data_IF_476834207605
#
_entry.id   IF_476834207605
#
_cell.length_a   1.000
_cell.length_b   1.000
_cell.length_c   1.000
_cell.angle_alpha   90.00
_cell.angle_beta   90.00
_cell.angle_gamma   90.00
#
_symmetry.space_group_name_H-M   'P 1'
#
loop_
_entity.id
_entity.type
_entity.pdbx_description
1 polymer ?
#
# COMPACT_ATOMS: atom_id res chain seq x y z
N UNK A 1 1.87 1.33 -2.67
CA UNK A 1 2.73 2.38 -2.07
C UNK A 1 2.72 2.26 -0.76
N UNK A 2 1.96 1.42 0.08
CA UNK A 2 1.68 1.40 1.68
C UNK A 2 2.44 0.05 1.75
N UNK A 3 3.91 0.83 2.81
CA UNK A 3 4.44 -0.07 3.40
C UNK A 3 5.73 0.30 3.09
N UNK A 4 5.69 1.76 3.71
CA UNK A 4 7.50 2.26 3.98
C UNK A 4 7.47 2.40 5.21
N UNK A 5 7.29 1.35 5.78
CA UNK A 5 7.99 1.14 7.26
C UNK A 5 9.52 1.03 6.70
N UNK A 6 10.28 1.60 6.85
CA UNK A 6 11.72 1.62 6.50
C UNK A 6 12.15 0.93 7.92
N UNK A 7 11.93 -0.23 7.87
CA UNK A 7 12.01 -0.88 9.48
C UNK A 7 13.59 -0.82 9.10
N UNK A 8 14.08 -0.72 10.15
CA UNK A 8 15.52 -0.42 10.76
C UNK A 8 15.64 -1.78 11.11
N UNK A 9 15.62 -3.32 10.41
CA UNK A 9 16.05 -4.30 10.80
C UNK A 9 17.31 -4.89 10.25
N UNK A 10 18.56 -4.38 11.43
CA UNK A 10 19.76 -5.04 11.21
C UNK A 10 19.46 -6.98 11.58
N UNK A 11 18.01 -7.25 11.26
CA UNK A 11 18.18 -8.40 11.22
C UNK A 11 17.92 -9.19 9.76
N UNK A 12 19.02 -9.45 9.20
CA UNK A 12 19.25 -10.38 8.25
C UNK A 12 17.77 -11.24 8.02
N UNK A 13 16.72 -10.97 6.85
CA UNK A 13 15.72 -12.30 6.35
C UNK A 13 16.62 -13.54 6.52
N UNK A 14 15.73 -14.50 7.22
CA UNK A 14 15.93 -15.56 6.98
C UNK A 14 15.96 -16.44 5.43
N UNK A 15 16.93 -17.54 5.41
CA UNK A 15 17.02 -17.95 4.26
C UNK A 15 15.60 -18.88 3.55
N UNK A 16 15.04 -18.84 4.09
CA UNK A 16 13.25 -19.51 3.93
C UNK A 16 12.76 -18.53 3.59
N UNK A 17 12.35 -17.50 4.65
CA UNK A 17 11.54 -16.11 3.99
C UNK A 17 12.10 -15.54 2.89
N UNK A 18 13.47 -15.18 2.60
CA UNK A 18 14.19 -15.10 1.40
C UNK A 18 14.18 -15.82 0.47
N UNK A 19 13.85 -17.12 0.14
CA UNK A 19 13.36 -17.96 -0.68
C UNK A 19 11.67 -17.70 -1.02
N UNK A 20 10.81 -17.68 0.16
CA UNK A 20 9.29 -17.55 -0.23
C UNK A 20 8.64 -16.24 -0.85
N UNK A 21 9.65 -15.44 -0.50
CA UNK A 21 9.21 -13.85 -0.83
C UNK A 21 10.27 -13.37 -2.09
N UNK A 22 11.25 -14.16 -2.32
CA UNK A 22 12.46 -13.88 -3.49
C UNK A 22 11.29 -13.68 -4.84
N UNK A 23 10.76 -14.26 -5.44
CA UNK A 23 10.08 -13.97 -7.12
C UNK A 23 9.39 -12.74 -6.67
N UNK A 24 8.13 -12.77 -5.68
CA UNK A 24 8.14 -11.42 -5.27
C UNK A 24 8.49 -9.92 -5.38
N UNK A 25 9.60 -10.42 -4.53
CA UNK A 25 10.59 -9.33 -4.55
C UNK A 25 11.53 -8.54 -5.35
N UNK A 26 11.21 -9.50 -6.42
CA UNK A 26 11.72 -8.65 -7.60
C UNK A 26 10.72 -8.39 -8.62
N UNK A 27 9.45 -8.11 -8.40
CA UNK A 27 8.59 -7.51 -9.04
C UNK A 27 8.72 -5.97 -8.92
N UNK A 28 8.19 -5.04 -10.09
CA UNK A 28 8.67 -4.06 -9.77
C UNK A 28 7.09 -3.62 -8.85
N UNK A 29 7.12 -2.53 -7.72
CA UNK A 29 6.04 -2.38 -7.01
C UNK A 29 5.74 -0.88 -7.52
N UNK A 30 4.67 -0.96 -8.64
CA UNK A 30 4.22 -0.39 -9.14
C UNK A 30 2.34 -0.87 -9.61
N UNK A 31 1.22 0.21 -9.16
CA UNK A 31 -0.29 -0.31 -9.82
C UNK A 31 -0.34 -0.59 -11.50
N UNK A 32 0.47 0.03 -12.19
CA UNK A 32 0.28 -0.16 -13.55
C UNK A 32 1.27 -1.93 -13.74
N UNK A 33 2.17 -1.73 -13.53
CA UNK A 33 3.21 -3.38 -12.95
C UNK A 33 1.68 -4.65 -12.20
N UNK A 34 1.09 -4.05 -11.25
CA UNK A 34 0.02 -4.81 -10.44
C UNK A 34 -0.28 -5.47 -11.66
N UNK A 35 -1.47 -4.21 -11.95
CA UNK A 35 -3.17 -5.01 -12.94
C UNK A 35 -2.85 -4.87 -14.45
N UNK A 36 -1.12 -5.03 -15.16
CA UNK A 36 -0.87 -5.33 -16.36
C UNK A 36 -0.69 -6.92 -15.77
N UNK A 37 -0.52 -7.53 -14.47
CA UNK A 37 0.30 -9.06 -14.41
C UNK A 37 -0.70 -9.06 -13.10
N UNK A 38 -1.65 -8.68 -12.87
CA UNK A 38 -2.25 -9.42 -11.72
C UNK A 38 -2.74 -10.92 -11.30
N UNK A 39 -3.07 -11.70 -12.51
CA UNK A 39 -2.91 -12.97 -12.50
C UNK A 39 -1.70 -13.92 -11.81
N UNK A 40 -0.66 -13.36 -12.98
CA UNK A 40 0.62 -13.73 -12.63
C UNK A 40 1.33 -13.50 -11.12
N UNK A 41 0.67 -11.94 -10.74
CA UNK A 41 1.01 -12.06 -9.13
C UNK A 41 0.21 -12.49 -8.46
N UNK A 42 -1.24 -12.74 -8.60
CA UNK A 42 -2.10 -13.69 -7.49
C UNK A 42 -1.32 -14.94 -7.49
N UNK A 43 -0.92 -16.34 -8.33
CA UNK A 43 -0.14 -16.87 -8.17
C UNK A 43 0.95 -17.14 -8.35
N UNK A 44 1.70 -15.63 -7.77
CA UNK A 44 2.69 -15.92 -7.16
C UNK A 44 2.66 -15.40 -5.62
N UNK A 45 1.86 -15.13 -5.48
CA UNK A 45 1.36 -14.67 -4.03
C UNK A 45 1.13 -15.79 -3.46
N UNK A 46 0.14 -16.96 -3.44
CA UNK A 46 -0.28 -18.04 -3.53
C UNK A 46 0.81 -18.74 -3.39
N UNK A 47 1.46 -18.70 -4.16
CA UNK A 47 2.86 -20.16 -4.16
C UNK A 47 3.69 -19.72 -2.78
N UNK A 48 4.14 -18.41 -3.14
CA UNK A 48 4.63 -17.65 -1.80
C UNK A 48 4.29 -18.08 -0.24
N UNK A 49 2.73 -17.70 -0.57
CA UNK A 49 2.17 -18.21 0.82
C UNK A 49 2.23 -19.61 1.46
N UNK A 50 1.85 -20.36 0.49
CA UNK A 50 2.39 -21.74 0.13
C UNK A 50 3.57 -22.24 1.10
N UNK A 51 5.05 -21.93 0.55
CA UNK A 51 6.31 -21.89 0.81
C UNK A 51 6.12 -21.33 2.04
N UNK A 52 5.92 -20.35 2.34
CA UNK A 52 6.04 -19.81 4.16
C UNK A 52 5.76 -20.65 5.38
N UNK A 53 3.98 -21.22 4.85
CA UNK A 53 3.68 -22.34 6.03
C UNK A 53 4.82 -23.08 6.16
N UNK A 54 5.49 -23.70 6.39
CA UNK A 54 6.97 -24.20 6.61
C UNK A 54 8.11 -23.53 6.81
N UNK A 55 7.96 -22.40 6.93
CA UNK A 55 8.92 -21.38 7.77
C UNK A 55 8.61 -21.68 9.37
N UNK A 56 9.49 -20.76 10.15
CA UNK A 56 8.87 -19.85 11.70
C UNK A 56 8.48 -18.87 11.23
N UNK A 57 7.07 -19.08 12.53
CA UNK A 57 5.85 -18.23 12.69
C UNK A 57 6.51 -16.50 12.16
N UNK A 58 7.63 -16.46 12.90
CA UNK A 58 8.17 -15.40 12.38
C UNK A 58 8.53 -14.74 10.98
N UNK A 59 8.75 -15.67 10.15
CA UNK A 59 8.85 -15.34 8.72
C UNK A 59 7.38 -15.58 7.89
N UNK A 60 6.27 -15.78 8.73
CA UNK A 60 5.05 -15.97 8.47
C UNK A 60 4.86 -14.41 8.25
N UNK A 61 4.95 -14.15 9.53
CA UNK A 61 4.56 -12.39 9.60
C UNK A 61 5.16 -11.42 8.78
N UNK A 62 6.47 -11.95 8.82
CA UNK A 62 7.01 -11.39 8.02
C UNK A 62 7.07 -11.02 6.36
N UNK A 63 6.80 -11.99 6.16
CA UNK A 63 6.18 -12.40 4.57
C UNK A 63 4.81 -11.65 4.27
N UNK A 64 3.93 -12.03 5.49
CA UNK A 64 2.58 -11.28 5.22
C UNK A 64 2.89 -9.48 5.27
N UNK A 65 3.73 -9.25 5.95
CA UNK A 65 3.67 -7.62 5.87
C UNK A 65 4.73 -7.44 5.06
N UNK A 66 5.47 -8.24 3.72
CA UNK A 66 6.33 -7.86 2.75
C UNK A 66 5.61 -7.87 1.87
N UNK A 67 4.36 -8.26 1.93
CA UNK A 67 3.22 -8.85 0.79
C UNK A 67 2.49 -8.27 1.11
N UNK A 68 1.63 -7.52 1.67
CA UNK A 68 0.45 -7.03 1.81
C UNK A 68 0.03 -6.00 0.65
N UNK A 69 0.87 -5.62 -0.14
CA UNK A 69 0.49 -4.42 -1.22
C UNK A 69 0.09 -5.53 -1.99
N UNK A 70 0.33 -6.54 -2.46
CA UNK A 70 -0.39 -7.47 -3.41
C UNK A 70 -1.27 -8.19 -2.74
N UNK A 71 -1.20 -8.33 -1.41
CA UNK A 71 -2.31 -9.41 -0.65
C UNK A 71 -3.50 -8.41 -0.41
N UNK A 72 -3.50 -7.48 -0.30
CA UNK A 72 -4.85 -6.43 -0.34
C UNK A 72 -5.60 -6.60 -1.93
N UNK A 73 -5.07 -6.65 -2.54
CA UNK A 73 -5.60 -6.68 -4.23
C UNK A 73 -5.94 -7.96 -4.82
N UNK A 74 -4.91 -9.18 -4.30
CA UNK A 74 -5.16 -10.84 -4.47
C UNK A 74 -5.97 -11.08 -3.81
N UNK A 75 -6.01 -11.16 -2.44
CA UNK A 75 -7.14 -12.14 -1.07
C UNK A 75 -8.05 -10.99 -0.81
N UNK A 76 -7.52 -9.68 -0.09
CA UNK A 76 -8.19 -9.33 0.61
C UNK A 76 -9.52 -8.42 0.05
N UNK A 77 -9.46 -7.76 -0.98
CA UNK A 77 -10.05 -7.71 -2.23
C UNK A 77 -10.25 -8.23 -3.81
N UNK A 78 -9.99 -9.41 -3.36
CA UNK A 78 -10.31 -9.79 -4.96
C UNK A 78 -11.54 -9.66 -5.52
N UNK A 79 -12.37 -9.79 -4.62
CA UNK A 79 -13.73 -10.33 -5.50
C UNK A 79 -14.69 -9.02 -5.72
N UNK A 80 -14.23 -8.00 -5.19
CA UNK A 80 -14.45 -6.57 -5.30
C UNK A 80 -13.97 -5.98 -6.16
N UNK A 81 -12.75 -6.05 -6.54
CA UNK A 81 -11.61 -5.39 -7.30
C UNK A 81 -11.70 -6.19 -8.81
N UNK A 82 -12.04 -7.81 -8.87
CA UNK A 82 -11.69 -8.09 -10.24
C UNK A 82 -12.75 -7.86 -11.53
N UNK A 83 -14.03 -7.01 -11.08
CA UNK A 83 -14.60 -6.90 -12.30
C UNK A 83 -14.44 -5.45 -12.82
N UNK A 84 -13.63 -5.03 -11.85
CA UNK A 84 -12.79 -3.73 -12.34
C UNK A 84 -11.35 -3.36 -13.07
N UNK A 85 -11.00 -4.87 -12.81
CA UNK A 85 -9.41 -4.64 -12.87
C UNK A 85 -8.86 -4.34 -14.57
N UNK A 86 -10.32 -4.69 -15.56
CA UNK A 86 -9.72 -4.11 -17.04
C UNK A 86 -10.00 -2.92 -16.93
N UNK A 87 -10.67 -1.74 -16.23
CA UNK A 87 -10.41 -0.87 -16.49
C UNK A 87 -9.13 -0.01 -15.78
N UNK A 88 -9.01 -0.37 -14.47
CA UNK A 88 -7.73 -0.20 -13.97
C UNK A 88 -6.60 -0.27 -14.33
N UNK A 89 -6.51 -1.21 -15.40
CA UNK A 89 -5.53 -1.61 -16.15
C UNK A 89 -4.90 -0.88 -17.13
N UNK A 90 -6.18 0.14 -17.78
CA UNK A 90 -5.91 0.94 -18.34
C UNK A 90 -5.47 2.47 -17.85
N UNK A 91 -5.98 2.51 -17.08
CA UNK A 91 -5.58 3.87 -16.09
C UNK A 91 -4.36 3.93 -15.32
N UNK A 92 -3.86 2.52 -14.88
CA UNK A 92 -3.09 2.54 -14.16
C UNK A 92 -1.58 3.35 -14.22
N UNK A 93 -1.23 3.53 -15.53
CA UNK A 93 -0.01 3.88 -16.39
C UNK A 93 -0.01 5.09 -15.85
N UNK A 94 -1.44 5.90 -16.11
CA UNK A 94 -1.01 7.81 -16.17
C UNK A 94 -1.32 7.91 -14.73
N UNK A 95 -1.92 6.97 -13.35
CA UNK A 95 -1.95 7.27 -12.56
C UNK A 95 -0.82 6.88 -11.60
N UNK A 96 0.29 5.70 -12.27
CA UNK A 96 1.15 6.22 -11.89
C UNK A 96 2.36 7.34 -11.76
N UNK A 97 2.10 7.91 -13.61
CA UNK A 97 3.14 8.62 -13.29
C UNK A 97 2.23 9.78 -12.87
N UNK A 98 1.40 10.18 -13.15
CA UNK A 98 0.44 11.75 -12.28
C UNK A 98 1.06 11.76 -10.94
N UNK A 99 1.02 10.60 -9.99
CA UNK A 99 0.58 10.68 -8.67
C UNK A 99 2.69 10.06 -8.20
N UNK A 100 3.00 9.40 -9.18
CA UNK A 100 4.40 9.71 -8.60
C UNK A 100 4.96 10.95 -8.65
N UNK A 101 4.82 11.88 -9.84
CA UNK A 101 5.45 12.91 -9.68
C UNK A 101 4.98 14.25 -8.79
N UNK A 102 3.53 14.34 -8.76
CA UNK A 102 3.01 14.97 -7.42
C UNK A 102 2.80 14.54 -6.08
N UNK A 103 3.26 13.65 -5.41
CA UNK A 103 3.52 12.85 -4.22
C UNK A 103 4.85 12.59 -4.06
N UNK A 104 5.82 12.17 -4.84
CA UNK A 104 7.25 11.86 -3.88
C UNK A 104 8.54 13.02 -4.77
N UNK A 105 7.88 13.59 -5.59
CA UNK A 105 8.72 14.99 -5.84
C UNK A 105 8.74 15.95 -5.00
N UNK A 106 7.27 16.37 -4.29
CA UNK A 106 6.70 17.17 -3.55
C UNK A 106 7.25 16.81 -2.29
N UNK A 107 7.10 15.56 -1.64
CA UNK A 107 8.03 15.30 -0.21
C UNK A 107 9.39 14.63 -0.29
N UNK A 108 9.97 14.97 -1.28
CA UNK A 108 11.54 14.25 -1.25
C UNK A 108 12.43 14.30 0.15
N UNK A 109 12.43 13.04 0.79
CA UNK A 109 13.18 12.32 2.22
C UNK A 109 14.52 13.00 1.72
N UNK A 110 15.21 14.19 2.62
CA UNK A 110 16.74 13.88 2.83
C UNK A 110 17.20 13.14 3.74
N UNK A 111 18.32 12.26 3.21
CA UNK A 111 19.25 11.14 3.88
C UNK A 111 19.45 12.22 4.71
N UNK A 112 19.62 13.41 5.24
CA UNK A 112 20.45 14.14 6.03
C UNK A 112 19.42 14.86 6.91
N UNK A 113 17.68 14.25 6.56
CA UNK A 113 17.35 15.55 7.61
C UNK A 113 17.28 13.86 8.76
N UNK A 114 16.40 15.25 10.35
CA UNK A 114 15.94 15.03 11.30
C UNK A 114 15.38 13.38 10.98
N UNK A 115 15.26 12.40 12.27
CA UNK A 115 14.54 11.30 12.01
C UNK A 115 13.39 11.96 12.05
N UNK A 116 12.52 12.71 12.84
CA UNK A 116 10.89 13.38 12.82
C UNK A 116 10.67 13.96 11.65
N UNK A 117 11.68 14.78 10.86
CA UNK A 117 11.15 15.53 9.72
C UNK A 117 11.47 14.12 8.69
N UNK A 118 11.77 13.14 8.44
CA UNK A 118 11.93 12.06 7.64
C UNK A 118 10.70 11.16 8.10
N UNK A 119 10.35 10.94 9.27
CA UNK A 119 8.70 10.22 9.50
C UNK A 119 7.78 11.65 8.90
N UNK A 120 8.14 13.06 9.29
CA UNK A 120 6.31 13.24 8.72
C UNK A 120 6.19 13.72 7.29
N UNK A 121 7.48 13.69 6.34
CA UNK A 121 7.24 13.39 5.07
C UNK A 121 7.06 12.41 4.44
N UNK A 122 7.68 10.79 5.51
CA UNK A 122 7.38 9.65 5.11
C UNK A 122 5.52 9.74 5.15
N UNK A 123 5.05 10.34 6.04
CA UNK A 123 3.29 10.46 6.23
C UNK A 123 2.58 11.17 5.13
N UNK A 124 3.35 12.45 4.98
CA UNK A 124 2.65 13.12 3.99
C UNK A 124 2.96 12.69 2.62
N UNK A 125 3.77 11.98 2.28
CA UNK A 125 3.86 11.22 0.90
C UNK A 125 2.92 10.10 0.77
N UNK A 126 2.84 9.46 2.17
CA UNK A 126 1.67 8.73 1.69
C UNK A 126 -0.02 9.02 1.83
N UNK A 127 0.01 9.82 2.76
CA UNK A 127 -1.89 10.52 2.80
C UNK A 127 -1.12 10.55 0.82
N UNK A 128 -0.67 11.72 0.61
CA UNK A 128 -0.88 12.20 -1.07
C UNK A 128 -1.05 11.14 -1.66
N UNK A 129 -0.06 9.92 -1.77
CA UNK A 129 -0.08 9.11 -2.59
C UNK A 129 -1.75 8.47 -2.95
N UNK A 130 -1.84 8.04 -1.10
CA UNK A 130 -3.28 7.39 -1.27
C UNK A 130 -4.39 8.24 -2.16
N UNK A 131 -4.82 9.43 -2.00
CA UNK A 131 -5.46 10.16 -2.30
C UNK A 131 -5.30 10.38 -3.73
N UNK A 132 -4.04 10.72 -4.28
CA UNK A 132 -4.12 10.63 -5.56
C UNK A 132 -4.48 9.57 -6.33
N UNK A 133 -3.97 8.34 -6.01
CA UNK A 133 -4.33 6.75 -7.18
C UNK A 133 -5.93 7.19 -6.59
N UNK A 134 -6.74 7.04 -5.23
CA UNK A 134 -7.98 7.02 -5.55
C UNK A 134 -8.57 7.69 -6.33
N UNK A 135 -8.32 9.51 -6.30
CA UNK A 135 -8.96 10.44 -7.33
C UNK A 135 -8.80 9.94 -9.07
N UNK A 136 -7.39 9.44 -9.64
CA UNK A 136 -6.85 9.33 -10.58
C UNK A 136 -7.66 8.06 -11.29
N UNK A 137 -7.86 6.97 -10.41
CA UNK A 137 -8.57 5.60 -10.36
C UNK A 137 -10.41 5.91 -10.58
N UNK A 138 -10.36 6.66 -9.66
CA UNK A 138 -12.33 7.07 -10.15
C UNK A 138 -12.75 8.11 -11.16
N UNK A 139 -11.63 9.15 -11.07
CA UNK A 139 -12.05 9.65 -12.61
C UNK A 139 -11.90 8.75 -13.77
N UNK A 140 -10.99 7.91 -13.90
CA UNK A 140 -11.07 7.28 -15.21
C UNK A 140 -12.02 5.82 -15.33
N UNK A 141 -11.78 5.05 -13.88
CA UNK A 141 -12.83 4.48 -13.40
C UNK A 141 -13.79 4.64 -12.80
N UNK A 142 -15.16 5.27 -13.03
CA UNK A 142 -16.17 5.78 -11.59
C UNK A 142 -16.74 4.60 -11.45
N UNK A 143 -17.21 3.39 -11.99
CA UNK A 143 -17.75 1.90 -11.24
C UNK A 143 -16.78 1.56 -10.34
N UNK A 144 -15.54 1.86 -10.11
CA UNK A 144 -14.65 1.59 -9.20
C UNK A 144 -14.88 1.97 -8.05
N UNK A 145 -15.13 2.96 -7.91
CA UNK A 145 -15.40 4.11 -6.76
C UNK A 145 -15.71 2.93 -5.67
N UNK A 146 -16.36 2.86 -5.48
CA UNK A 146 -17.36 2.19 -4.42
C UNK A 146 -15.89 0.89 -3.53
N UNK A 147 -15.47 0.22 -4.41
CA UNK A 147 -14.55 -0.84 -4.57
C UNK A 147 -13.22 -0.56 -3.96
N UNK A 148 -12.82 0.57 -4.60
CA UNK A 148 -11.59 1.23 -4.32
C UNK A 148 -11.57 1.94 -2.58
N UNK A 149 -12.52 2.31 -2.36
CA UNK A 149 -13.07 2.94 -1.37
C UNK A 149 -13.17 2.35 -0.01
N UNK A 150 -14.01 1.10 -0.45
CA UNK A 150 -14.12 -0.30 0.34
C UNK A 150 -12.28 -0.52 0.70
N UNK A 151 -11.58 -0.52 0.03
CA UNK A 151 -10.06 -1.40 0.27
C UNK A 151 -9.62 -0.51 1.03
N UNK A 152 -9.30 0.63 0.56
CA UNK A 152 -8.23 2.28 1.40
C UNK A 152 -8.83 2.10 2.56
N UNK A 153 -10.50 2.50 2.51
CA UNK A 153 -10.98 2.58 3.97
C UNK A 153 -10.74 0.94 4.86
N UNK A 154 -11.23 0.32 4.68
CA UNK A 154 -10.74 -1.30 5.00
C UNK A 154 -8.97 -1.31 5.74
N UNK A 155 -8.49 -0.89 4.53
CA UNK A 155 -6.92 -0.83 5.01
C UNK A 155 -6.27 0.15 6.13
N UNK A 156 -6.89 1.45 5.86
CA UNK A 156 -6.53 1.86 6.94
C UNK A 156 -6.93 1.32 8.47
N UNK A 157 -8.81 1.15 8.38
CA UNK A 157 -9.18 1.24 9.95
C UNK A 157 -8.34 -0.42 10.00
N UNK A 158 -7.79 -1.46 9.72
CA UNK A 158 -7.42 -2.38 10.00
C UNK A 158 -5.83 -2.15 10.62
N UNK A 159 -4.62 -1.21 9.53
CA UNK A 159 -3.76 -0.55 10.34
C UNK A 159 -3.97 0.00 12.04
N UNK A 160 -4.95 0.69 11.70
CA UNK A 160 -5.19 1.61 13.33
C UNK A 160 -5.52 0.76 14.27
N UNK A 161 -6.10 -0.46 13.96
CA UNK A 161 -6.80 -1.23 15.42
C UNK A 161 -5.21 -1.99 15.50
N UNK A 162 -4.34 -2.32 15.06
CA UNK A 162 -2.86 -2.82 15.38
C UNK A 162 -1.98 -1.89 16.42
N UNK A 163 -2.51 -0.34 16.03
CA UNK A 163 -1.41 0.03 16.81
C UNK A 163 -1.78 0.54 18.40
N UNK A 164 -0.29 0.50 19.23
CA UNK A 164 -0.79 0.64 20.48
C UNK A 164 -0.96 1.99 20.39
N UNK A 165 -2.18 2.24 21.74
CA UNK A 165 -2.65 3.79 22.02
C UNK A 165 -1.03 4.77 21.94
N UNK A 166 -0.25 4.28 22.98
CA UNK A 166 0.65 5.20 23.51
C UNK A 166 1.45 5.27 22.39
N UNK A 167 2.02 4.86 21.26
CA UNK A 167 2.67 4.81 20.18
C UNK A 167 1.87 5.70 19.04
N UNK A 168 0.84 5.78 19.01
CA UNK A 168 -0.34 6.38 18.33
C UNK A 168 0.21 7.72 18.62
N UNK A 169 -0.39 8.21 20.21
CA UNK A 169 -0.24 9.44 20.73
C UNK A 169 1.04 9.96 20.53
N UNK A 170 2.18 9.53 20.16
CA UNK A 170 3.32 9.76 19.91
C UNK A 170 4.19 10.36 18.97
N UNK A 171 3.00 10.20 18.05
CA UNK A 171 3.07 10.42 16.22
C UNK A 171 3.30 11.68 16.09
N UNK A 172 3.43 11.90 15.27
CA UNK A 172 3.34 13.40 14.34
C UNK A 172 1.61 13.29 14.04
N UNK A 173 1.27 14.63 13.64
CA UNK A 173 -0.21 14.59 13.60
C UNK A 173 -0.18 14.07 12.04
N UNK A 174 0.95 14.50 11.04
CA UNK A 174 0.83 13.94 9.99
C UNK A 174 1.10 12.28 9.88
N UNK A 175 1.36 11.45 10.72
CA UNK A 175 1.42 10.60 11.03
C UNK A 175 -0.29 9.73 11.83
N UNK A 176 -0.59 10.98 12.29
CA UNK A 176 -1.91 10.32 12.88
C UNK A 176 -2.97 9.99 11.76
N UNK A 177 -2.94 11.26 10.87
CA UNK A 177 -4.05 11.35 9.97
C UNK A 177 -3.88 10.46 8.95
N UNK A 178 -2.76 9.38 8.44
CA UNK A 178 -3.00 8.96 7.51
C UNK A 178 -3.67 7.10 8.38
N UNK A 179 -3.63 7.08 9.26
CA UNK A 179 -4.44 6.37 10.04
C UNK A 179 -6.22 6.81 10.85
N UNK A 180 -6.15 8.02 10.68
CA UNK A 180 -7.33 7.99 11.02
C UNK A 180 -8.68 8.14 9.55
N UNK A 181 -8.91 7.21 9.74
CA UNK A 181 -10.35 6.74 8.59
C UNK A 181 -11.14 7.58 8.10
N UNK A 182 -11.65 8.67 9.12
CA UNK A 182 -12.70 9.71 8.80
C UNK A 182 -11.63 11.00 7.83
N UNK A 183 -10.84 11.02 8.37
CA UNK A 183 -10.05 11.90 7.57
C UNK A 183 -9.37 11.60 6.07
N UNK A 184 -8.56 10.57 6.24
CA UNK A 184 -8.55 9.90 4.77
C UNK A 184 -9.96 9.44 3.47
N UNK A 185 -10.95 9.13 4.37
CA UNK A 185 -11.86 9.32 3.70
C UNK A 185 -12.49 10.38 3.42
N UNK A 186 -12.62 11.59 4.04
CA UNK A 186 -13.05 12.97 3.47
C UNK A 186 -12.13 12.94 2.60
N UNK A 187 -10.31 12.68 2.28
CA UNK A 187 -9.45 13.52 1.60
C UNK A 187 -9.48 12.84 0.26
N UNK A 188 -9.84 11.49 0.40
CA UNK A 188 -10.23 10.75 -1.18
C UNK A 188 -11.56 11.62 -1.51
N UNK A 189 -12.38 11.60 -1.10
CA UNK A 189 -13.39 11.92 -2.02
C UNK A 189 -13.88 14.08 -2.18
N UNK A 190 -12.79 14.24 -1.37
CA UNK A 190 -12.46 15.80 -1.64
C UNK A 190 -12.62 16.33 -3.39
N UNK A 191 -13.65 17.00 -3.89
CA UNK A 191 -14.00 17.12 -4.79
C UNK A 191 -14.73 16.40 -5.95
N UNK A 192 -15.32 15.23 -5.34
CA UNK A 192 -15.63 13.65 -6.32
C UNK A 192 -17.35 14.11 -6.03
N UNK A 193 -17.44 14.83 -5.19
CA UNK A 193 -19.00 14.98 -4.64
C UNK A 193 -19.44 16.08 -5.73
N UNK A 194 -20.52 15.89 -7.02
CA UNK A 194 -21.09 17.09 -7.75
C UNK A 194 -22.35 16.08 -7.65
#
# INVERSE_FOLDING_TARGET
>A
VFSQQQHNDDEKASECLKKCVGPLAKVERSFNYLFNHYEEICDMLESGAFCVRKCEQKDVEKFHQYTTFYRIHCVDYEEDLEPHIPCLKKAAKDADAVCKDKCHNTYKIDKNDEKEKQEKKGCLTLECSTVCYFQEFVEECPEAKDALLKLNVGQIHSIALTLHPISFERMTQECRNVHDTDHMKRRMLEGLDN
#
